data_IF_918579010527
#
_entry.id   IF_918579010527
#
_cell.length_a   1.000
_cell.length_b   1.000
_cell.length_c   1.000
_cell.angle_alpha   90.00
_cell.angle_beta   90.00
_cell.angle_gamma   90.00
#
_symmetry.space_group_name_H-M   'P 1'
#
loop_
_entity.id
_entity.type
_entity.pdbx_description
1 polymer ?
#
# COMPACT_ATOMS: atom_id res chain seq x y z
N UNK A 1 6.29 -17.35 19.57
CA UNK A 1 6.23 -16.32 18.66
C UNK A 1 7.33 -15.70 17.71
N UNK A 2 7.61 -15.83 16.24
CA UNK A 2 8.36 -15.83 15.59
C UNK A 2 8.78 -14.28 16.03
N UNK A 3 7.65 -13.31 15.84
CA UNK A 3 7.57 -11.77 16.04
C UNK A 3 9.19 -11.72 16.90
N UNK A 4 8.64 -12.13 17.89
CA UNK A 4 9.55 -11.87 19.52
C UNK A 4 11.64 -12.60 19.13
N UNK A 5 11.61 -13.09 18.15
CA UNK A 5 13.18 -12.82 17.64
C UNK A 5 13.54 -11.68 16.72
N UNK A 6 15.25 -11.50 17.21
CA UNK A 6 15.75 -10.95 16.70
C UNK A 6 15.40 -9.04 17.41
N UNK A 7 16.52 -8.38 16.85
CA UNK A 7 16.86 -6.97 17.43
C UNK A 7 15.97 -6.38 16.36
N UNK A 8 14.95 -5.27 17.12
CA UNK A 8 14.21 -4.33 16.67
C UNK A 8 12.82 -5.08 16.10
N UNK A 9 12.09 -6.03 16.97
CA UNK A 9 10.86 -6.57 16.55
C UNK A 9 9.68 -5.88 15.75
N UNK A 10 9.92 -4.48 16.56
CA UNK A 10 8.91 -3.51 15.74
C UNK A 10 8.95 -3.34 14.58
N UNK A 11 9.79 -3.58 13.42
CA UNK A 11 10.44 -4.13 12.22
C UNK A 11 9.18 -5.06 11.67
N UNK A 12 8.84 -5.65 12.41
CA UNK A 12 8.24 -6.85 11.60
C UNK A 12 6.56 -7.09 11.90
N UNK A 13 6.18 -5.52 12.60
CA UNK A 13 4.87 -5.09 12.67
C UNK A 13 4.23 -4.76 11.30
N UNK A 14 2.92 -4.87 10.96
CA UNK A 14 1.74 -3.84 10.08
C UNK A 14 2.19 -2.68 10.59
N UNK A 15 2.15 -2.19 11.52
CA UNK A 15 1.78 -0.60 11.84
C UNK A 15 3.13 0.09 11.46
N UNK A 16 4.42 -0.62 11.37
CA UNK A 16 5.58 -0.36 11.23
C UNK A 16 5.70 -0.12 9.55
N UNK A 17 5.56 -1.39 9.28
CA UNK A 17 4.82 -1.57 6.98
C UNK A 17 4.46 -0.40 7.09
N UNK A 18 2.84 -0.40 7.29
CA UNK A 18 3.00 0.72 6.94
C UNK A 18 2.79 2.56 6.92
N UNK A 19 3.62 2.52 7.77
CA UNK A 19 4.10 4.38 7.67
C UNK A 19 5.24 4.62 6.77
N UNK A 20 5.85 3.61 6.33
CA UNK A 20 6.61 3.91 5.58
C UNK A 20 6.35 5.51 4.23
N UNK A 21 7.09 6.06 4.12
CA UNK A 21 6.75 7.17 3.01
C UNK A 21 7.01 7.27 1.62
N UNK A 22 8.12 6.17 1.30
CA UNK A 22 8.44 5.69 0.26
C UNK A 22 7.64 5.21 -0.76
N UNK A 23 6.87 5.51 -1.94
CA UNK A 23 6.17 4.92 -2.64
C UNK A 23 7.13 5.41 -4.24
N UNK A 24 7.37 4.12 -4.96
CA UNK A 24 8.02 4.57 -6.44
C UNK A 24 7.12 4.87 -7.08
N UNK A 25 7.89 5.45 -8.27
CA UNK A 25 7.13 5.50 -9.31
C UNK A 25 6.74 4.38 -10.68
N UNK A 26 5.56 4.28 -11.20
CA UNK A 26 5.30 3.09 -11.95
C UNK A 26 6.67 2.51 -12.79
N UNK A 27 7.16 3.64 -13.55
CA UNK A 27 8.14 3.44 -14.40
C UNK A 27 9.73 2.26 -13.68
N UNK A 28 9.75 2.64 -12.05
CA UNK A 28 10.51 2.02 -11.47
C UNK A 28 10.93 0.65 -11.34
N UNK A 29 10.88 -0.30 -11.46
CA UNK A 29 11.35 -2.35 -11.64
C UNK A 29 11.66 -2.81 -10.85
N UNK A 30 13.50 -2.17 -10.80
CA UNK A 30 14.14 -2.68 -10.27
C UNK A 30 14.99 -1.82 -8.98
N UNK A 31 14.93 -1.78 -7.68
CA UNK A 31 15.50 -0.98 -6.94
C UNK A 31 17.03 -1.66 -6.40
N UNK A 32 18.00 -1.62 -6.80
CA UNK A 32 19.50 -2.56 -5.98
C UNK A 32 20.26 -1.35 -5.11
N UNK A 33 20.62 -1.85 -4.19
CA UNK A 33 21.31 -1.23 -3.13
C UNK A 33 22.81 -2.03 -2.92
N UNK A 34 23.86 -0.93 -3.48
CA UNK A 34 25.04 -1.17 -3.02
C UNK A 34 25.28 -0.82 -1.39
N UNK A 35 25.88 -1.49 -0.12
CA UNK A 35 26.83 -1.05 0.61
C UNK A 35 27.55 -2.18 1.55
N UNK A 36 28.61 -1.54 1.76
CA UNK A 36 29.58 -2.32 3.11
C UNK A 36 29.15 -2.66 4.47
N UNK A 37 29.17 -3.57 4.60
CA UNK A 37 29.06 -4.10 6.21
C UNK A 37 30.03 -3.89 7.27
N UNK A 38 31.47 -2.90 7.18
CA UNK A 38 32.16 -2.72 7.32
C UNK A 38 32.39 -0.82 7.26
N UNK A 39 33.15 -0.38 8.14
CA UNK A 39 32.97 1.05 7.89
C UNK A 39 32.47 2.15 8.27
N UNK A 40 32.97 3.36 8.96
CA UNK A 40 32.07 4.17 9.81
C UNK A 40 31.14 5.23 8.48
N UNK A 41 31.57 5.41 7.67
CA UNK A 41 30.95 5.92 6.45
C UNK A 41 29.91 5.75 5.89
N UNK A 42 29.60 3.64 5.86
CA UNK A 42 28.69 3.83 5.65
C UNK A 42 27.64 2.96 6.74
N UNK A 43 27.69 3.45 7.86
CA UNK A 43 26.66 3.30 8.58
C UNK A 43 25.34 3.95 8.20
N UNK A 44 24.89 5.04 7.83
CA UNK A 44 23.55 5.17 7.64
C UNK A 44 23.31 4.37 6.05
N UNK A 45 24.17 3.82 5.28
CA UNK A 45 23.50 2.76 4.25
C UNK A 45 23.06 1.60 5.11
N UNK A 46 23.84 1.13 6.31
CA UNK A 46 23.21 -0.16 6.75
C UNK A 46 22.07 -0.26 7.37
N UNK A 47 21.93 1.07 8.26
CA UNK A 47 20.78 1.32 9.21
C UNK A 47 19.91 1.71 7.58
N UNK A 48 19.76 2.13 7.30
CA UNK A 48 18.48 2.57 5.74
C UNK A 48 18.52 1.29 5.27
N UNK A 49 19.28 0.14 4.67
CA UNK A 49 18.79 -1.15 4.85
C UNK A 49 17.83 -1.71 5.71
N UNK A 50 18.72 -1.64 7.13
CA UNK A 50 18.28 -1.88 8.52
C UNK A 50 16.78 -1.92 8.40
N UNK A 51 16.18 -0.39 8.73
CA UNK A 51 15.22 0.30 8.85
C UNK A 51 14.26 0.37 7.73
N UNK A 52 14.58 0.77 6.77
CA UNK A 52 13.96 1.56 5.80
C UNK A 52 13.40 0.22 4.54
N UNK A 53 14.05 -0.99 4.48
CA UNK A 53 14.44 -1.83 3.41
C UNK A 53 12.47 -2.45 3.41
N UNK A 54 12.17 -3.03 4.68
CA UNK A 54 11.08 -3.70 4.66
C UNK A 54 9.99 -2.80 4.62
N UNK A 55 9.91 -1.61 4.25
CA UNK A 55 8.84 -0.68 4.35
C UNK A 55 8.77 -0.40 2.76
N UNK A 56 10.52 -0.72 2.72
CA UNK A 56 10.10 -0.01 0.77
C UNK A 56 9.41 -1.31 0.09
N UNK A 57 10.02 -2.45 0.44
CA UNK A 57 9.33 -3.99 -0.01
C UNK A 57 8.31 -3.61 0.41
N UNK A 58 7.62 -3.66 0.96
CA UNK A 58 5.64 -3.64 1.47
C UNK A 58 4.90 -2.70 0.66
N UNK A 59 5.22 -1.48 0.73
CA UNK A 59 4.58 -0.54 0.08
C UNK A 59 4.90 -0.52 -1.87
N UNK A 60 5.62 -1.35 -2.26
CA UNK A 60 5.94 -1.84 -3.42
C UNK A 60 6.18 -2.93 -3.74
N UNK A 61 4.92 -3.94 -3.87
CA UNK A 61 5.42 -5.60 -4.22
C UNK A 61 5.94 -5.60 -5.43
N UNK A 62 5.22 -4.51 -6.54
CA UNK A 62 5.83 -4.58 -8.16
C UNK A 62 7.11 -3.91 -8.30
N UNK A 63 7.88 -4.02 -7.24
CA UNK A 63 9.20 -3.36 -7.93
C UNK A 63 10.46 -4.51 -7.00
N UNK A 64 11.05 -5.05 -7.67
CA UNK A 64 12.39 -5.94 -7.41
C UNK A 64 13.34 -5.16 -6.48
N UNK A 65 13.55 -5.51 -5.39
CA UNK A 65 14.02 -4.77 -4.27
C UNK A 65 15.54 -5.89 -4.20
N UNK A 66 16.87 -5.74 -4.39
CA UNK A 66 17.47 -6.50 -4.73
C UNK A 66 18.71 -5.49 -3.40
N UNK A 67 19.81 -6.57 -2.63
CA UNK A 67 20.81 -5.62 -1.93
C UNK A 67 22.10 -6.25 -2.06
N UNK A 68 23.33 -6.10 -2.38
CA UNK A 68 24.65 -6.17 -2.57
C UNK A 68 25.27 -6.11 -1.69
N UNK A 69 26.06 -6.85 -1.01
CA UNK A 69 27.44 -6.36 -0.18
C UNK A 69 28.66 -6.34 -0.59
N UNK A 70 29.27 -5.05 0.34
CA UNK A 70 30.91 -5.43 -0.05
C UNK A 70 31.40 -6.03 -1.68
N UNK A 71 30.54 -5.18 -2.56
CA UNK A 71 31.03 -5.11 -4.36
C UNK A 71 31.92 -4.34 -4.34
N UNK A 72 31.17 -3.21 -3.84
CA UNK A 72 32.45 -2.03 -4.14
C UNK A 72 32.63 -0.84 -2.91
N UNK A 73 33.68 -0.31 -3.01
CA UNK A 73 34.36 0.47 -1.80
C UNK A 73 32.95 1.77 -1.14
N UNK A 74 32.47 1.92 -2.15
CA UNK A 74 31.44 3.39 -2.04
C UNK A 74 30.19 2.54 -2.37
N UNK A 75 28.94 3.38 -1.06
CA UNK A 75 27.91 2.61 -1.21
C UNK A 75 26.98 3.31 -2.28
N UNK A 76 26.09 3.10 -3.28
CA UNK A 76 25.25 3.42 -3.66
C UNK A 76 23.97 2.69 -3.67
N UNK A 77 23.13 3.37 -4.46
CA UNK A 77 21.77 2.34 -4.86
C UNK A 77 21.41 2.95 -6.40
N UNK A 78 20.63 2.11 -7.14
CA UNK A 78 21.00 1.95 -8.51
C UNK A 78 19.13 1.73 -8.74
N UNK A 79 18.66 2.86 -9.47
CA UNK A 79 17.24 2.48 -9.61
C UNK A 79 17.23 2.30 -11.43
N UNK A 80 16.80 1.40 -11.79
CA UNK A 80 16.28 0.75 -13.21
C UNK A 80 14.67 0.82 -13.41
N UNK A 81 14.86 1.86 -15.03
CA UNK A 81 13.76 2.00 -15.04
C UNK A 81 12.78 1.06 -16.18
N UNK A 82 11.57 1.07 -16.92
CA UNK A 82 10.71 0.45 -17.68
C UNK A 82 11.53 0.91 -19.22
N UNK A 83 12.03 2.03 -19.39
CA UNK A 83 12.55 2.31 -20.40
C UNK A 83 13.92 2.16 -20.89
N UNK A 84 14.52 1.14 -19.47
CA UNK A 84 15.72 0.50 -19.77
C UNK A 84 17.01 1.62 -19.23
N UNK A 85 16.97 3.00 -19.07
CA UNK A 85 16.83 3.72 -17.99
C UNK A 85 17.54 3.53 -16.70
N UNK A 86 18.96 4.22 -16.26
CA UNK A 86 19.72 3.70 -14.94
C UNK A 86 20.08 5.34 -14.37
N UNK A 87 19.61 4.81 -13.16
CA UNK A 87 20.02 6.31 -12.37
C UNK A 87 20.74 5.52 -11.21
N UNK A 88 21.97 6.22 -10.76
CA UNK A 88 22.63 6.02 -9.70
C UNK A 88 22.39 7.09 -8.97
N UNK A 89 22.07 6.77 -7.55
CA UNK A 89 22.61 7.39 -6.49
C UNK A 89 23.51 7.20 -5.53
N UNK A 90 24.48 8.17 -5.22
CA UNK A 90 25.13 7.77 -4.13
C UNK A 90 25.06 8.31 -3.03
N UNK A 91 25.46 7.13 -1.16
CA UNK A 91 24.86 7.41 -0.65
C UNK A 91 26.08 7.65 0.58
N UNK A 92 27.13 7.67 0.20
CA UNK A 92 28.63 7.93 1.04
C UNK A 92 28.45 8.70 1.75
N UNK A 93 28.88 9.03 2.99
CA UNK A 93 28.48 9.53 4.43
C UNK A 93 27.09 10.02 4.21
N UNK A 94 26.10 9.61 3.83
CA UNK A 94 24.32 10.46 4.25
C UNK A 94 24.09 9.34 5.21
N UNK A 95 23.08 10.15 6.21
CA UNK A 95 22.43 9.92 7.31
C UNK A 95 21.31 8.73 6.81
N UNK A 96 20.45 7.74 7.14
CA UNK A 96 19.62 6.75 6.78
C UNK A 96 18.41 8.20 6.26
N UNK A 97 18.35 9.08 7.18
CA UNK A 97 16.63 10.08 6.90
C UNK A 97 17.25 10.69 5.74
N UNK A 98 18.14 10.88 5.37
CA UNK A 98 18.52 12.16 4.36
C UNK A 98 18.41 11.33 3.02
N UNK A 99 19.08 9.90 2.84
CA UNK A 99 18.99 9.00 2.17
C UNK A 99 17.79 8.68 1.90
N UNK A 100 16.69 8.27 2.60
CA UNK A 100 15.02 8.20 2.32
C UNK A 100 14.17 9.27 1.82
N UNK A 101 14.78 10.44 2.08
CA UNK A 101 14.27 12.10 1.58
C UNK A 101 14.71 12.11 -0.25
N UNK A 102 15.90 11.93 -0.52
CA UNK A 102 16.21 11.87 -1.45
C UNK A 102 15.98 10.82 -2.48
N UNK A 103 15.81 9.15 -1.72
CA UNK A 103 15.11 8.64 -3.00
C UNK A 103 14.04 8.90 -3.41
N UNK A 104 12.92 9.52 -1.87
CA UNK A 104 11.59 10.07 -1.97
C UNK A 104 11.32 11.00 -2.75
N UNK A 105 12.47 12.20 -3.06
CA UNK A 105 12.71 13.33 -4.03
C UNK A 105 12.47 13.02 -5.50
N UNK A 106 13.53 11.85 -5.91
CA UNK A 106 14.28 11.43 -7.35
C UNK A 106 12.96 10.63 -7.55
N UNK A 107 13.09 8.91 -7.41
CA UNK A 107 12.33 7.79 -7.82
C UNK A 107 10.83 7.41 -6.68
N UNK A 108 10.83 8.48 -6.29
CA UNK A 108 9.00 8.85 -5.77
C UNK A 108 8.15 9.49 -6.41
N UNK A 109 7.04 8.97 -6.33
CA UNK A 109 5.92 9.43 -6.11
C UNK A 109 5.63 11.05 -5.91
N UNK A 110 5.00 11.97 -6.44
CA UNK A 110 4.73 12.94 -5.91
C UNK A 110 3.35 13.46 -4.92
N UNK A 111 3.14 14.23 -3.87
CA UNK A 111 2.67 14.32 -2.63
C UNK A 111 0.95 14.10 -3.57
N UNK A 112 0.96 15.28 -4.26
CA UNK A 112 -0.27 15.23 -4.99
C UNK A 112 -0.77 14.23 -5.63
N UNK A 113 0.26 13.36 -6.34
CA UNK A 113 -0.32 12.13 -7.10
C UNK A 113 -0.96 11.20 -5.89
N UNK A 114 -0.07 10.90 -5.42
CA UNK A 114 -0.53 9.94 -3.59
C UNK A 114 -2.16 10.41 -3.16
N UNK A 115 -1.70 11.58 -3.18
CA UNK A 115 -3.24 12.48 -2.48
C UNK A 115 -4.42 12.26 -3.74
N UNK A 116 -4.73 12.29 -4.96
CA UNK A 116 -5.32 11.44 -6.20
C UNK A 116 -5.84 10.13 -5.93
N UNK A 117 -4.70 9.57 -5.60
CA UNK A 117 -4.93 7.87 -6.01
C UNK A 117 -5.73 7.63 -4.71
N UNK A 118 -5.40 8.37 -3.05
CA UNK A 118 -6.33 7.96 -2.26
C UNK A 118 -7.83 8.23 -2.02
N UNK A 119 -7.60 9.10 -2.87
CA UNK A 119 -9.12 9.98 -3.43
C UNK A 119 -10.18 9.04 -4.31
N UNK A 120 -9.22 8.69 -5.30
CA UNK A 120 -10.00 7.91 -6.06
C UNK A 120 -10.38 6.35 -5.63
N UNK A 121 -9.67 6.23 -4.57
CA UNK A 121 -9.61 4.71 -3.58
C UNK A 121 -11.16 4.94 -3.10
N UNK A 122 -11.08 5.76 -2.31
CA UNK A 122 -12.44 6.24 -1.31
C UNK A 122 -13.45 6.00 -2.37
N UNK A 123 -13.24 7.13 -3.56
CA UNK A 123 -14.55 7.45 -4.24
C UNK A 123 -15.12 5.81 -4.76
N UNK A 124 -14.94 4.96 -4.52
CA UNK A 124 -15.26 3.88 -5.47
C UNK A 124 -16.97 2.96 -5.67
N UNK A 125 -16.99 3.28 -4.69
CA UNK A 125 -18.32 2.89 -4.00
C UNK A 125 -19.39 4.15 -3.59
N UNK A 126 -20.08 3.77 -5.04
CA UNK A 126 -21.18 4.96 -5.55
C UNK A 126 -22.52 4.11 -3.96
N UNK A 127 -22.54 5.58 -3.27
CA UNK A 127 -23.44 5.52 -1.84
C UNK A 127 -24.93 4.88 -2.37
N UNK A 128 -25.54 5.41 -3.15
CA UNK A 128 -26.68 4.87 -3.78
C UNK A 128 -26.60 3.32 -4.00
N UNK A 129 -25.76 2.61 -4.34
CA UNK A 129 -25.61 1.14 -4.41
C UNK A 129 -26.29 0.27 -2.96
N UNK A 130 -26.40 -0.71 -3.95
CA UNK A 130 -27.17 -1.77 -3.02
C UNK A 130 -26.81 -3.25 -2.80
N UNK A 131 -26.69 -3.57 -2.04
CA UNK A 131 -26.60 -5.05 -1.75
C UNK A 131 -25.68 -5.53 -1.04
N UNK A 132 -24.67 -7.22 -0.83
CA UNK A 132 -23.22 -7.20 -0.28
C UNK A 132 -22.01 -6.30 -0.59
N UNK A 133 -21.57 -6.34 0.59
CA UNK A 133 -20.26 -4.94 0.81
C UNK A 133 -20.96 -3.38 0.65
N UNK A 134 -22.28 -3.33 0.38
CA UNK A 134 -22.86 -1.80 0.18
C UNK A 134 -23.59 -1.53 2.03
N UNK A 135 -23.59 0.16 1.79
CA UNK A 135 -24.32 0.24 3.04
C UNK A 135 -25.56 0.02 3.42
N UNK A 136 -26.12 -0.13 1.89
CA UNK A 136 -27.12 -0.85 2.08
C UNK A 136 -27.86 -2.16 1.51
N UNK A 137 -28.33 -3.17 2.18
CA UNK A 137 -28.41 -4.40 1.37
C UNK A 137 -29.78 -4.36 0.42
N UNK A 138 -30.83 -3.95 0.46
CA UNK A 138 -32.25 -4.13 0.26
C UNK A 138 -32.52 -2.74 0.51
N UNK A 139 -33.58 -1.69 -0.64
CA UNK A 139 -34.13 -0.81 -0.16
C UNK A 139 -35.19 -0.17 0.47
N UNK A 140 -35.92 -1.65 1.22
CA UNK A 140 -36.53 -2.06 2.16
C UNK A 140 -36.50 -1.72 3.33
N UNK A 141 -34.66 -1.34 3.53
CA UNK A 141 -34.04 -0.82 5.02
C UNK A 141 -34.80 1.19 4.77
N UNK A 142 -34.96 1.37 3.41
CA UNK A 142 -34.93 2.88 3.35
C UNK A 142 -36.33 3.19 4.05
N UNK A 143 -36.92 3.76 4.96
CA UNK A 143 -37.83 4.65 5.49
C UNK A 143 -38.71 5.14 4.68
N UNK A 144 -40.11 5.11 4.42
CA UNK A 144 -41.40 5.47 3.47
C UNK A 144 -41.13 4.34 1.67
N UNK A 145 -40.21 3.34 1.99
CA UNK A 145 -40.14 2.21 0.89
C UNK A 145 -41.60 0.98 1.79
N UNK A 146 -41.52 -0.10 0.78
CA UNK A 146 -41.82 -1.30 1.48
C UNK A 146 -41.36 -2.07 2.06
N UNK A 147 -41.88 -2.47 3.29
CA UNK A 147 -40.82 -3.29 4.32
C UNK A 147 -40.68 -4.87 3.82
N UNK A 148 -40.16 -5.43 3.85
CA UNK A 148 -39.91 -6.90 3.43
C UNK A 148 -40.54 -7.72 4.40
N UNK A 149 -41.00 -8.49 2.96
CA UNK A 149 -41.98 -9.44 3.50
C UNK A 149 -41.66 -10.58 5.08
N UNK A 150 -40.68 -10.87 5.26
CA UNK A 150 -39.93 -11.74 5.95
C UNK A 150 -39.66 -10.79 7.29
N UNK A 151 -40.22 -9.37 7.68
CA UNK A 151 -40.10 -8.85 8.85
C UNK A 151 -41.74 -8.32 9.02
N UNK A 152 -42.39 -7.95 7.88
CA UNK A 152 -44.13 -7.36 8.01
C UNK A 152 -44.62 -8.10 6.69
N UNK A 153 -45.74 -9.16 6.97
CA UNK A 153 -46.18 -9.43 5.90
C UNK A 153 -47.16 -9.09 5.04
N UNK A 154 -46.90 -8.56 3.51
CA UNK A 154 -47.75 -8.03 2.46
C UNK A 154 -49.42 -7.85 2.99
N UNK A 155 -50.08 -6.65 2.60
CA UNK A 155 -51.32 -7.26 2.77
C UNK A 155 -51.62 -8.00 1.40
N UNK A 156 -53.11 -8.56 1.78
CA UNK A 156 -53.48 -9.94 0.89
C UNK A 156 -53.54 -10.26 -0.26
N UNK A 157 -54.15 -8.33 -0.40
CA UNK A 157 -54.42 -7.69 -2.32
C UNK A 157 -53.13 -7.46 -3.01
N UNK A 158 -51.76 -7.62 -2.14
CA UNK A 158 -50.64 -7.62 -2.91
C UNK A 158 -49.95 -8.77 -2.91
N UNK A 159 -50.69 -9.91 -2.63
CA UNK A 159 -49.84 -11.74 -2.52
C UNK A 159 -50.21 -12.06 -3.54
N UNK A 160 -49.85 -13.12 -4.47
CA UNK A 160 -50.09 -13.74 -5.47
C UNK A 160 -50.95 -15.06 -4.97
N UNK A 161 -50.63 -15.15 -4.19
CA UNK A 161 -51.66 -16.83 -3.62
C UNK A 161 -52.99 -16.02 -3.41
N UNK A 162 -53.57 -14.90 -3.09
CA UNK A 162 -55.00 -14.56 -3.07
C UNK A 162 -55.60 -14.14 -4.18
N UNK A 163 -54.54 -13.64 -5.21
CA UNK A 163 -54.66 -12.77 -6.63
C UNK A 163 -55.39 -14.23 -7.45
N UNK A 164 -54.41 -15.08 -7.25
CA UNK A 164 -54.36 -16.32 -8.41
C UNK A 164 -55.49 -17.11 -8.02
N UNK A 165 -55.90 -17.14 -6.44
CA UNK A 165 -57.08 -17.80 -6.30
C UNK A 165 -58.18 -18.12 -6.81
N UNK A 166 -58.25 -19.50 -8.14
CA UNK A 166 -59.35 -19.42 -8.67
C UNK A 166 -60.85 -20.23 -7.69
N UNK A 167 -61.72 -19.07 -8.13
CA UNK A 167 -63.48 -19.51 -7.30
C UNK A 167 -63.35 -20.92 -7.52
#
# INVERSE_FOLDING_TARGET
>A
MPFMKGPAPIRRTLKYLESGKLFFRKSVKIFSINYNTSGNHHEGARDFVFWFLPQIQYKNPNVQVITFKNMTPTPFIHCYFDNGEKMLIDIFEKKKEEILDHVIKVAGKSEHTLNLEARMKEKKDNPANFGYYCDRHCICEIPGQLTCPGIKPLPEKMRGKYINAKE
#
